data_IF_861340271264
#
_entry.id   IF_861340271264
#
_cell.length_a   1.000
_cell.length_b   1.000
_cell.length_c   1.000
_cell.angle_alpha   90.00
_cell.angle_beta   90.00
_cell.angle_gamma   90.00
#
_symmetry.space_group_name_H-M   'P 1'
#
loop_
_entity.id
_entity.type
_entity.pdbx_description
1 polymer ?
#
# COMPACT_ATOMS: atom_id res chain seq x y z
N UNK A 1 -3.51 -3.82 12.63
CA UNK A 1 -1.38 -3.00 12.35
C UNK A 1 -1.94 -1.69 11.99
N UNK A 2 -1.74 -0.56 12.63
CA UNK A 2 -1.74 0.88 12.65
C UNK A 2 -0.17 1.16 11.75
N UNK A 3 -1.15 2.10 10.74
CA UNK A 3 -0.18 2.33 9.73
C UNK A 3 1.39 3.22 10.42
N UNK A 4 1.26 3.67 11.16
CA UNK A 4 2.72 3.91 12.00
C UNK A 4 3.13 2.75 11.84
N UNK A 5 2.69 1.86 12.92
CA UNK A 5 3.73 0.55 13.27
C UNK A 5 4.26 0.08 11.97
N UNK A 6 3.32 -0.04 10.78
CA UNK A 6 3.75 -0.67 9.59
C UNK A 6 4.99 0.05 9.39
N UNK A 7 5.00 1.61 9.14
CA UNK A 7 6.20 2.45 8.26
C UNK A 7 7.06 1.93 9.40
N UNK A 8 7.07 1.71 10.68
CA UNK A 8 8.34 2.01 11.61
C UNK A 8 8.66 0.14 11.22
N UNK A 9 8.29 -0.68 10.91
CA UNK A 9 9.12 -1.83 10.80
C UNK A 9 9.59 -1.78 9.54
N UNK A 10 9.42 -1.25 8.25
CA UNK A 10 9.34 -1.27 7.36
C UNK A 10 10.57 0.05 7.14
N UNK A 11 10.89 0.78 7.91
CA UNK A 11 11.50 2.04 7.55
C UNK A 11 10.58 2.82 6.46
N UNK A 12 9.44 2.85 6.62
CA UNK A 12 8.56 3.75 5.48
C UNK A 12 9.02 5.14 5.62
N UNK A 13 8.51 5.91 4.48
CA UNK A 13 8.19 6.89 4.60
C UNK A 13 6.98 7.42 3.65
N UNK A 14 6.06 8.47 4.33
CA UNK A 14 5.08 9.17 3.17
C UNK A 14 5.63 9.41 2.05
N UNK A 15 4.97 9.04 1.00
CA UNK A 15 4.76 10.03 -0.09
C UNK A 15 4.09 10.85 -0.71
N UNK A 16 2.34 10.42 -0.19
CA UNK A 16 1.23 11.10 0.01
C UNK A 16 0.16 10.66 0.74
N UNK A 17 -0.49 11.52 1.20
CA UNK A 17 -1.14 11.11 2.49
C UNK A 17 -2.83 11.56 2.06
N UNK A 18 -4.07 10.87 1.82
CA UNK A 18 -5.09 11.51 1.49
C UNK A 18 -6.39 12.11 2.41
N UNK A 19 -6.02 10.89 3.32
CA UNK A 19 -6.94 11.56 4.99
C UNK A 19 -5.82 11.11 5.95
N UNK A 20 -6.40 11.85 6.97
CA UNK A 20 -5.54 11.84 8.02
C UNK A 20 -6.32 10.15 8.61
N UNK A 21 -7.52 9.94 8.40
CA UNK A 21 -7.81 8.84 8.82
C UNK A 21 -7.39 7.58 8.67
N UNK A 22 -6.32 7.20 7.47
CA UNK A 22 -5.28 6.26 7.07
C UNK A 22 -4.52 6.11 8.44
N UNK A 23 -4.39 6.94 9.14
CA UNK A 23 -3.56 6.19 10.10
C UNK A 23 -4.42 6.14 11.47
N UNK A 24 -5.62 5.95 11.42
CA UNK A 24 -6.45 5.17 12.52
C UNK A 24 -7.25 4.08 12.07
N UNK A 25 -6.54 3.79 10.76
CA UNK A 25 -7.44 2.32 10.30
C UNK A 25 -6.38 1.72 11.00
N UNK A 26 -6.92 -0.27 11.03
CA UNK A 26 -6.55 -1.03 11.61
C UNK A 26 -6.34 -1.96 10.28
N UNK A 27 -5.12 -2.40 9.83
CA UNK A 27 -4.83 -2.91 8.45
C UNK A 27 -4.71 -3.94 9.30
N UNK A 28 -5.84 -5.15 8.65
CA UNK A 28 -6.02 -6.79 9.07
C UNK A 28 -5.08 -7.70 7.71
N UNK A 29 -4.64 -7.12 6.60
CA UNK A 29 -3.55 -7.72 5.72
C UNK A 29 -3.19 -6.91 4.92
N UNK A 30 -2.19 -8.00 4.44
CA UNK A 30 -1.54 -7.26 3.26
C UNK A 30 -1.03 -8.16 1.90
N UNK A 31 -1.50 -7.40 0.75
CA UNK A 31 -1.06 -8.51 -0.50
C UNK A 31 -0.06 -7.62 -1.35
N UNK A 32 1.05 -8.87 -1.55
CA UNK A 32 2.17 -8.39 -2.31
C UNK A 32 2.07 -8.66 -3.98
N UNK A 33 1.63 -8.10 -4.88
CA UNK A 33 2.07 -8.07 -5.97
C UNK A 33 2.49 -7.17 -7.12
N UNK A 34 3.37 -7.50 -8.15
CA UNK A 34 3.42 -6.41 -9.63
C UNK A 34 2.04 -7.04 -10.44
N UNK A 35 1.09 -7.90 -10.23
CA UNK A 35 0.50 -7.92 -11.15
C UNK A 35 -1.04 -7.48 -10.73
N UNK A 36 -0.92 -6.67 -11.27
CA UNK A 36 -2.84 -5.95 -10.56
C UNK A 36 -3.81 -6.63 -11.08
N UNK A 37 -3.96 -7.26 -12.08
CA UNK A 37 -4.50 -8.74 -12.39
C UNK A 37 -5.07 -9.61 -11.08
N UNK A 38 -3.73 -9.81 -10.32
CA UNK A 38 -3.85 -10.65 -9.21
C UNK A 38 -3.81 -9.83 -8.17
N UNK A 39 -4.05 -8.90 -7.91
CA UNK A 39 -4.60 -7.94 -6.77
C UNK A 39 -6.17 -8.08 -7.42
N UNK A 40 -6.42 -7.75 -7.74
CA UNK A 40 -8.35 -7.82 -8.29
C UNK A 40 -8.58 -8.93 -8.40
N UNK A 41 -8.14 -10.01 -8.50
CA UNK A 41 -8.87 -11.53 -8.53
C UNK A 41 -8.88 -11.61 -7.12
N UNK A 42 -7.46 -11.63 -6.31
CA UNK A 42 -7.09 -12.35 -4.63
C UNK A 42 -7.77 -11.00 -3.68
N UNK A 43 -7.82 -9.81 -3.92
CA UNK A 43 -8.53 -8.69 -2.98
C UNK A 43 -10.21 -8.37 -3.29
N UNK A 44 -10.41 -9.55 -3.96
CA UNK A 44 -11.81 -8.95 -4.40
C UNK A 44 -13.25 -8.64 -3.15
N UNK A 45 -13.13 -9.30 -2.22
CA UNK A 45 -13.27 -9.02 -1.10
C UNK A 45 -12.83 -7.89 -0.11
N UNK A 46 -11.65 -7.38 -0.41
CA UNK A 46 -10.89 -6.41 0.40
C UNK A 46 -11.26 -5.06 0.79
N UNK A 47 -11.16 -3.67 1.53
CA UNK A 47 -11.90 -2.70 2.28
C UNK A 47 -10.61 -1.78 2.41
N UNK A 48 -10.54 -0.82 2.69
CA UNK A 48 -9.64 0.07 3.56
C UNK A 48 -8.75 -0.59 4.64
N UNK A 49 -9.45 -1.76 5.02
CA UNK A 49 -8.20 -2.18 6.26
C UNK A 49 -7.24 -3.35 5.48
N UNK A 50 -7.40 -3.35 4.27
CA UNK A 50 -6.20 -4.42 3.21
C UNK A 50 -5.30 -3.75 3.14
N UNK A 51 -3.75 -3.70 3.09
CA UNK A 51 -2.74 -2.99 1.99
C UNK A 51 -1.76 -3.64 1.20
N UNK A 52 -2.01 -2.64 -0.43
CA UNK A 52 -1.12 -3.15 -1.05
C UNK A 52 0.10 -2.66 -1.32
N UNK A 53 1.08 -4.14 -1.20
CA UNK A 53 2.47 -3.99 -1.18
C UNK A 53 3.27 -4.38 -2.90
N UNK A 54 3.53 -3.37 -3.41
CA UNK A 54 3.63 -3.10 -5.40
C UNK A 54 5.21 -2.84 -5.11
N UNK A 55 5.73 -2.66 -5.72
CA UNK A 55 6.74 -2.92 -7.08
C UNK A 55 6.27 -1.57 -8.33
N UNK A 56 5.15 -1.81 -8.68
CA UNK A 56 4.54 -1.02 -9.38
C UNK A 56 5.02 0.84 -9.03
N UNK A 57 5.13 1.66 -9.63
CA UNK A 57 5.02 3.04 -9.37
C UNK A 57 4.35 3.74 -11.08
N UNK A 58 3.48 3.35 -11.05
CA UNK A 58 2.47 4.30 -12.42
C UNK A 58 1.00 3.84 -12.25
N UNK A 59 0.44 4.85 -13.20
CA UNK A 59 -1.06 4.89 -12.60
C UNK A 59 -1.95 3.84 -12.30
N UNK A 60 -1.45 2.42 -12.84
CA UNK A 60 -2.34 1.04 -12.83
C UNK A 60 -2.61 0.69 -11.68
N UNK A 61 -1.61 1.25 -10.49
CA UNK A 61 -2.08 1.14 -9.09
C UNK A 61 -2.79 1.56 -8.15
N UNK A 62 -3.47 3.32 -8.77
CA UNK A 62 -3.94 3.48 -7.93
C UNK A 62 -5.58 3.76 -8.44
N UNK A 63 -5.57 3.21 -9.84
CA UNK A 63 -7.04 2.64 -10.59
C UNK A 63 -7.49 1.19 -9.76
N UNK A 64 -6.39 0.79 -9.20
CA UNK A 64 -6.29 -1.37 -8.99
C UNK A 64 -6.97 -0.64 -7.18
N UNK A 65 -6.67 0.25 -6.67
CA UNK A 65 -6.54 0.49 -5.26
C UNK A 65 -7.97 0.68 -5.36
N UNK A 66 -8.38 2.13 -6.26
CA UNK A 66 -10.02 3.05 -6.09
C UNK A 66 -10.66 1.47 -5.95
N UNK A 67 -10.69 0.66 -7.31
CA UNK A 67 -11.77 -0.88 -7.37
C UNK A 67 -11.64 -1.52 -6.14
N UNK A 68 -10.76 -1.76 -5.42
CA UNK A 68 -10.73 -2.03 -4.37
C UNK A 68 -10.97 -2.04 -3.05
N UNK A 69 -11.09 -0.27 -2.99
CA UNK A 69 -11.29 0.20 -1.69
C UNK A 69 -10.71 0.57 -1.24
N UNK A 70 -8.97 0.16 -1.49
CA UNK A 70 -8.03 -0.14 -0.49
C UNK A 70 -7.39 1.66 0.14
N UNK A 71 -7.26 1.97 0.98
CA UNK A 71 -6.86 2.90 1.95
C UNK A 71 -5.47 3.73 1.55
N UNK A 72 -4.47 2.88 1.39
CA UNK A 72 -3.05 2.78 1.28
C UNK A 72 -2.46 1.78 0.60
N UNK A 73 -1.16 2.42 -0.09
CA UNK A 73 -0.68 1.65 -0.92
C UNK A 73 0.93 2.16 -0.42
N UNK A 74 2.02 0.48 -0.28
CA UNK A 74 3.24 0.41 0.20
C UNK A 74 4.10 0.23 -1.24
N UNK A 75 5.10 1.17 -1.41
CA UNK A 75 5.64 1.28 -2.62
C UNK A 75 7.28 0.52 -2.35
N UNK A 76 8.01 -0.35 -2.61
CA UNK A 76 9.50 -0.93 -2.49
C UNK A 76 10.39 -0.46 -3.45
N UNK A 77 11.43 -0.82 -3.07
CA UNK A 77 12.96 -0.79 -3.26
C UNK A 77 12.76 1.17 -3.56
N UNK A 78 12.43 1.91 -2.39
CA UNK A 78 12.89 3.32 -2.51
C UNK A 78 12.20 4.10 -3.78
N UNK A 79 11.59 3.99 -4.54
CA UNK A 79 10.95 4.32 -6.33
C UNK A 79 10.26 5.74 -5.68
N UNK A 80 10.55 6.52 -6.79
CA UNK A 80 9.49 7.72 -6.37
C UNK A 80 8.53 8.06 -7.62
N UNK A 81 7.45 8.38 -6.84
CA UNK A 81 6.54 8.96 -7.63
C UNK A 81 6.56 10.50 -8.13
N UNK A 82 5.93 10.40 -9.50
CA UNK A 82 5.87 12.26 -10.06
C UNK A 82 4.77 13.01 -9.66
N UNK A 83 4.71 14.18 -9.95
CA UNK A 83 3.28 14.59 -9.56
C UNK A 83 1.69 14.31 -10.69
N UNK A 84 1.90 13.77 -11.28
CA UNK A 84 1.10 12.93 -11.85
C UNK A 84 0.72 11.76 -11.41
N UNK A 85 1.30 10.86 -11.15
CA UNK A 85 1.07 9.73 -9.81
C UNK A 85 0.10 10.42 -8.71
N UNK A 86 0.85 11.44 -7.93
CA UNK A 86 0.00 12.38 -6.84
C UNK A 86 -0.96 12.27 -7.56
N UNK A 87 -1.63 13.13 -8.21
CA UNK A 87 -2.98 13.25 -8.79
C UNK A 87 -3.54 12.09 -9.02
N UNK A 88 -3.14 10.91 -9.33
CA UNK A 88 -3.60 9.90 -9.71
C UNK A 88 -4.20 9.76 -8.25
N UNK A 89 -3.05 9.18 -7.13
CA UNK A 89 -3.32 8.90 -6.03
C UNK A 89 -4.57 9.75 -5.53
N UNK A 90 -4.67 11.08 -5.08
CA UNK A 90 -5.86 12.23 -5.33
C UNK A 90 -7.18 11.84 -5.58
N UNK A 91 -7.13 11.57 -7.33
CA UNK A 91 -8.58 11.32 -7.81
C UNK A 91 -9.36 9.54 -7.19
N UNK A 92 -7.88 9.12 -6.08
CA UNK A 92 -8.49 7.66 -6.51
C UNK A 92 -8.72 7.23 -4.56
N UNK A 93 -8.55 8.61 -3.88
CA UNK A 93 -8.48 8.55 -2.10
C UNK A 93 -7.82 7.58 -1.49
N UNK A 94 -6.31 7.54 -2.46
CA UNK A 94 -5.67 6.61 -1.84
C UNK A 94 -4.20 7.49 -1.05
N UNK A 95 -4.08 6.94 0.04
CA UNK A 95 -2.78 7.16 0.66
C UNK A 95 -1.52 6.73 0.15
N UNK A 96 0.04 7.03 -0.08
CA UNK A 96 1.00 6.37 -0.99
C UNK A 96 2.22 6.54 0.07
N UNK A 97 2.73 5.39 0.05
CA UNK A 97 4.04 4.99 1.11
C UNK A 97 5.19 4.66 0.45
N UNK A 98 6.40 4.59 0.59
CA UNK A 98 7.39 3.99 0.53
C UNK A 98 8.50 3.23 1.20
N UNK A 99 9.00 2.03 0.97
CA UNK A 99 9.92 1.76 1.84
C UNK A 99 11.40 1.65 0.97
N UNK A 100 12.72 1.52 1.48
CA UNK A 100 13.74 1.25 0.62
C UNK A 100 13.66 -0.49 0.29
N UNK A 101 13.04 -1.08 1.08
CA UNK A 101 13.31 -2.88 1.00
C UNK A 101 12.39 -3.24 0.00
N UNK A 102 12.94 -4.69 -0.09
CA UNK A 102 12.29 -5.27 -1.64
C UNK A 102 10.96 -5.63 -1.36
N UNK A 103 10.18 -6.34 -2.01
CA UNK A 103 8.72 -7.02 -1.91
C UNK A 103 8.64 -8.22 -0.84
N UNK A 104 9.95 -9.38 -1.04
CA UNK A 104 10.19 -10.01 -0.32
C UNK A 104 10.45 -9.51 1.47
N UNK A 105 11.54 -9.02 1.27
CA UNK A 105 11.92 -8.43 2.92
C UNK A 105 10.63 -7.76 3.36
N UNK A 106 9.91 -7.04 2.30
CA UNK A 106 8.75 -5.76 3.14
C UNK A 106 8.03 -6.78 3.95
N UNK A 107 7.41 -8.13 3.14
CA UNK A 107 6.64 -8.56 3.58
C UNK A 107 6.44 -9.56 4.40
N UNK A 108 8.00 -9.78 4.63
CA UNK A 108 9.01 -11.22 5.36
C UNK A 108 7.97 -10.62 6.90
N UNK A 109 9.33 -8.89 7.04
CA UNK A 109 9.09 -8.25 8.20
C UNK A 109 7.58 -8.06 8.69
N UNK A 110 6.54 -7.49 7.86
CA UNK A 110 4.99 -7.39 8.27
C UNK A 110 4.67 -8.75 8.66
N UNK A 111 4.38 -9.84 7.83
CA UNK A 111 4.15 -11.23 8.14
C UNK A 111 4.99 -11.70 10.04
N UNK A 112 6.14 -11.26 9.70
CA UNK A 112 6.91 -11.80 11.10
C UNK A 112 6.11 -11.33 12.47
N UNK A 113 5.39 -10.18 12.25
CA UNK A 113 4.89 -8.78 13.10
C UNK A 113 3.48 -8.98 13.00
N UNK A 114 2.88 -10.15 12.61
CA UNK A 114 1.95 -10.54 13.02
C UNK A 114 0.77 -9.80 11.73
N UNK A 115 0.91 -9.33 10.70
CA UNK A 115 0.10 -8.70 9.81
C UNK A 115 -0.48 -9.72 8.98
N UNK A 116 -1.69 -10.01 8.79
CA UNK A 116 -2.42 -11.43 8.02
C UNK A 116 -2.02 -12.06 8.95
N UNK A 117 -2.51 -12.25 10.68
CA UNK A 117 -2.99 -13.89 11.43
C UNK A 117 -3.88 -13.73 11.62
#
# INVERSE_FOLDING_TARGET
MKLQEILDIVDGRELYIDSPHVYEIDFQDAFGTDLMSDALCHLRDADETELLITGLANMQIFHTANTLDLAAILIVRGKTIDEHMIQGAKMSNVSVFVTNYTMYETCGRLYEKGLGK
#
